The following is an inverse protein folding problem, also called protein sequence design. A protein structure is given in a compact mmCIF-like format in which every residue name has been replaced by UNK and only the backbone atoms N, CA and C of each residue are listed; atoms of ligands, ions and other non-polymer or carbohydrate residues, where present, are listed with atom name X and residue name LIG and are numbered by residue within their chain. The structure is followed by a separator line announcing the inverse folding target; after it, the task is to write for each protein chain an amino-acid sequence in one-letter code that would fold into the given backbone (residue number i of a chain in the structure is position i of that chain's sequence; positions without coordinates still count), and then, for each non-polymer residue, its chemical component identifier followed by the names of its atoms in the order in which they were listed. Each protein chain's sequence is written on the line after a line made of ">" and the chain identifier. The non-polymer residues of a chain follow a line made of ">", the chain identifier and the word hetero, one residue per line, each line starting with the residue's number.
data_IF_354249968168
#
_entry.id   IF_354249968168
#
_cell.length_a   1.000
_cell.length_b   1.000
_cell.length_c   1.000
_cell.angle_alpha   90.00
_cell.angle_beta   90.00
_cell.angle_gamma   90.00
#
_symmetry.space_group_name_H-M   'P 1'
#
loop_
_entity.id
_entity.type
_entity.pdbx_description
1 polymer ?
#
# COMPACT_ATOMS: atom_id res chain seq x y z
N UNK A 1 30.42 -9.18 9.67
CA UNK A 1 30.13 -7.61 9.19
C UNK A 1 29.73 -8.46 7.93
N UNK A 2 28.74 -8.48 7.17
CA UNK A 2 28.95 -9.24 6.32
C UNK A 2 28.39 -7.83 5.36
N UNK A 3 30.08 -7.33 4.21
CA UNK A 3 29.17 -6.45 3.22
C UNK A 3 28.61 -6.43 2.04
N UNK A 4 26.94 -6.23 2.55
CA UNK A 4 26.66 -6.12 0.69
C UNK A 4 26.98 -5.26 -0.14
N UNK A 5 27.95 -6.26 -1.30
CA UNK A 5 28.48 -5.69 -2.09
C UNK A 5 27.11 -4.94 -3.31
N UNK A 6 27.65 -3.93 -3.42
CA UNK A 6 26.55 -3.07 -4.26
C UNK A 6 26.95 -3.61 -6.30
N UNK A 7 26.26 -4.50 -6.74
CA UNK A 7 26.88 -4.90 -8.21
C UNK A 7 26.54 -3.51 -8.78
N UNK A 8 27.20 -3.57 -10.08
CA UNK A 8 27.33 -2.70 -11.12
C UNK A 8 26.61 -2.76 -11.86
N UNK A 9 26.04 -1.69 -12.99
CA UNK A 9 24.66 -1.98 -13.76
C UNK A 9 25.01 -2.15 -14.69
N UNK A 10 26.47 -2.48 -15.58
CA UNK A 10 27.15 -3.53 -16.64
C UNK A 10 26.99 -5.01 -15.78
N UNK A 11 27.67 -5.22 -14.15
CA UNK A 11 27.40 -6.46 -13.61
C UNK A 11 25.78 -6.84 -13.92
N UNK A 12 24.94 -6.16 -13.40
CA UNK A 12 23.20 -6.53 -13.42
C UNK A 12 23.12 -6.81 -15.41
N UNK A 13 23.82 -6.50 -16.25
CA UNK A 13 23.37 -6.49 -17.35
C UNK A 13 23.96 -8.03 -17.95
N UNK A 14 25.25 -8.14 -17.45
CA UNK A 14 25.85 -9.61 -18.12
C UNK A 14 25.36 -10.54 -17.69
N UNK A 15 25.02 -10.28 -16.03
CA UNK A 15 23.72 -11.59 -15.52
C UNK A 15 22.64 -11.43 -15.88
N UNK A 16 21.92 -10.98 -16.41
CA UNK A 16 20.87 -10.62 -17.21
C UNK A 16 20.94 -10.82 -18.37
N UNK A 17 22.06 -10.48 -19.15
CA UNK A 17 22.12 -11.45 -20.51
C UNK A 17 22.67 -13.17 -20.35
N UNK A 18 23.65 -13.35 -19.03
CA UNK A 18 23.89 -14.63 -18.76
C UNK A 18 22.61 -15.63 -18.66
N UNK A 19 21.81 -15.32 -17.80
CA UNK A 19 20.95 -16.34 -17.57
C UNK A 19 19.88 -16.32 -18.82
N UNK A 20 19.55 -14.93 -19.50
CA UNK A 20 18.94 -15.21 -20.73
C UNK A 20 19.49 -16.35 -21.57
N UNK A 21 21.11 -16.07 -21.93
CA UNK A 21 21.48 -16.86 -22.83
C UNK A 21 21.37 -18.37 -21.98
N UNK A 22 21.35 -18.79 -21.44
CA UNK A 22 21.22 -20.30 -20.23
C UNK A 22 19.32 -20.31 -20.29
N UNK A 23 18.60 -19.67 -20.58
CA UNK A 23 16.91 -20.00 -19.99
C UNK A 23 16.74 -20.95 -21.14
N UNK A 24 15.60 -21.89 -20.91
CA UNK A 24 14.66 -22.87 -22.14
C UNK A 24 14.09 -21.56 -22.41
N UNK A 25 13.09 -22.23 -23.26
CA UNK A 25 12.15 -21.37 -24.21
C UNK A 25 10.71 -21.48 -22.91
N UNK A 26 10.63 -22.16 -22.52
CA UNK A 26 9.20 -22.57 -21.29
C UNK A 26 9.77 -21.39 -20.55
N UNK A 27 11.29 -21.27 -19.80
CA UNK A 27 11.43 -20.21 -18.67
C UNK A 27 11.56 -18.49 -19.48
N UNK A 28 11.28 -18.33 -20.31
CA UNK A 28 11.38 -16.99 -21.28
C UNK A 28 9.98 -16.93 -21.72
N UNK A 29 9.23 -17.55 -21.71
CA UNK A 29 7.77 -17.75 -22.22
C UNK A 29 7.17 -17.50 -20.94
N UNK A 30 7.27 -17.99 -19.68
CA UNK A 30 7.18 -17.41 -18.51
C UNK A 30 7.20 -16.12 -18.05
N UNK A 31 8.53 -15.60 -18.27
CA UNK A 31 8.73 -14.54 -18.15
C UNK A 31 7.98 -13.40 -18.32
N UNK A 32 8.02 -13.51 -19.92
CA UNK A 32 6.90 -12.50 -20.89
C UNK A 32 5.49 -12.71 -19.96
N UNK A 33 4.79 -14.06 -19.53
CA UNK A 33 3.72 -13.94 -19.15
C UNK A 33 3.22 -13.09 -17.61
N UNK A 34 4.70 -13.25 -17.20
CA UNK A 34 4.78 -12.45 -15.69
C UNK A 34 4.78 -10.73 -16.13
N UNK A 35 5.50 -10.82 -16.78
CA UNK A 35 5.66 -9.32 -17.03
C UNK A 35 4.45 -8.40 -17.97
N UNK A 36 3.72 -9.47 -18.83
CA UNK A 36 2.45 -8.98 -19.31
C UNK A 36 1.35 -8.85 -18.15
N UNK A 37 1.03 -9.87 -17.29
CA UNK A 37 0.17 -9.93 -16.19
C UNK A 37 0.54 -8.54 -15.51
N UNK A 38 1.68 -7.96 -14.90
CA UNK A 38 2.68 -7.20 -14.21
C UNK A 38 1.94 -5.87 -14.91
N UNK A 39 1.84 -5.68 -16.56
CA UNK A 39 1.48 -4.58 -17.27
C UNK A 39 0.28 -3.81 -17.32
N UNK A 40 -0.68 -5.27 -17.71
CA UNK A 40 -2.25 -4.82 -17.60
C UNK A 40 -2.55 -4.65 -16.34
N UNK A 41 -1.88 -5.01 -15.20
CA UNK A 41 -2.43 -4.85 -13.53
C UNK A 41 -2.16 -3.77 -13.55
N UNK A 42 -1.18 -2.84 -13.81
CA UNK A 42 -0.17 -1.49 -14.00
C UNK A 42 -1.06 -0.80 -15.04
N UNK A 43 -1.79 -1.14 -15.80
CA UNK A 43 -2.73 -0.09 -16.95
C UNK A 43 -4.09 -0.32 -16.38
N UNK A 44 -4.48 -1.38 -16.29
CA UNK A 44 -5.88 -1.60 -15.17
C UNK A 44 -5.89 -0.33 -14.28
N UNK A 45 -5.08 -0.21 -13.43
CA UNK A 45 -4.68 0.51 -12.03
C UNK A 45 -5.09 2.18 -12.46
N UNK A 46 -4.21 2.76 -14.17
CA UNK A 46 -4.16 4.02 -14.66
C UNK A 46 -5.61 4.16 -15.21
N UNK A 47 -6.51 3.37 -15.22
CA UNK A 47 -7.81 3.35 -16.51
C UNK A 47 -7.66 3.26 -17.68
N UNK A 48 -6.35 3.13 -18.27
CA UNK A 48 -6.06 3.00 -19.44
C UNK A 48 -6.77 1.82 -20.25
N UNK A 49 -6.71 0.34 -19.41
CA UNK A 49 -7.46 -1.04 -20.03
C UNK A 49 -8.34 -1.21 -18.92
N UNK A 50 -9.63 -2.16 -19.82
CA UNK A 50 -10.05 -3.14 -19.51
C UNK A 50 -9.87 -4.33 -18.94
N UNK A 51 -9.88 -4.99 -17.91
CA UNK A 51 -9.03 -6.30 -17.63
C UNK A 51 -9.95 -7.75 -18.37
N UNK A 52 -11.00 -7.56 -18.37
CA UNK A 52 -12.05 -8.37 -19.65
C UNK A 52 -11.57 -8.39 -20.88
N UNK A 53 -11.53 -7.50 -21.52
CA UNK A 53 -11.12 -7.33 -22.71
C UNK A 53 -9.40 -7.80 -22.97
N UNK A 54 -8.81 -7.65 -22.02
CA UNK A 54 -7.49 -8.02 -22.62
C UNK A 54 -6.99 -9.51 -22.07
N UNK A 55 -8.00 -9.98 -21.29
CA UNK A 55 -7.93 -11.93 -20.80
C UNK A 55 -7.83 -12.56 -22.00
N UNK A 56 -9.38 -11.68 -22.72
CA UNK A 56 -9.29 -12.19 -23.52
C UNK A 56 -8.40 -13.00 -24.65
N UNK A 57 -7.48 -11.97 -24.57
CA UNK A 57 -6.62 -12.08 -26.19
C UNK A 57 -5.03 -12.89 -25.11
N UNK A 58 -5.61 -13.12 -24.14
CA UNK A 58 -4.35 -13.61 -23.83
C UNK A 58 -4.57 -15.53 -23.71
N UNK A 59 -3.44 -16.14 -24.28
CA UNK A 59 -3.63 -17.61 -24.92
C UNK A 59 -3.94 -18.59 -23.42
N UNK A 60 -5.02 -20.05 -23.74
CA UNK A 60 -5.08 -20.06 -22.81
C UNK A 60 -3.94 -21.28 -21.96
N UNK A 61 -2.86 -20.94 -22.36
CA UNK A 61 -1.75 -21.72 -21.83
C UNK A 61 -1.08 -20.45 -20.80
N UNK A 62 -1.30 -19.43 -21.13
CA UNK A 62 -0.59 -18.30 -20.40
C UNK A 62 -1.43 -17.79 -19.23
N UNK A 63 -2.80 -17.94 -19.46
CA UNK A 63 -3.62 -17.15 -18.54
C UNK A 63 -3.59 -17.62 -17.00
N UNK A 64 -3.58 -18.52 -16.39
CA UNK A 64 -3.10 -18.64 -15.09
C UNK A 64 -1.83 -17.80 -14.32
N UNK A 65 -0.94 -18.21 -15.18
CA UNK A 65 -0.06 -16.98 -15.06
C UNK A 65 0.16 -15.41 -15.11
N UNK A 66 -0.50 -15.37 -16.19
CA UNK A 66 -0.50 -13.87 -16.34
C UNK A 66 -1.99 -13.19 -15.34
N UNK A 67 -3.09 -13.66 -15.00
CA UNK A 67 -3.86 -13.77 -13.97
C UNK A 67 -3.35 -13.65 -12.25
N UNK A 68 -1.94 -14.44 -11.95
CA UNK A 68 -1.68 -14.86 -10.53
C UNK A 68 -0.68 -13.55 -10.83
N UNK A 69 -0.21 -13.16 -11.78
CA UNK A 69 0.77 -11.74 -11.77
C UNK A 69 -0.07 -10.38 -11.63
N UNK A 70 -1.46 -10.45 -12.30
CA UNK A 70 -2.70 -9.49 -11.87
C UNK A 70 -2.72 -9.52 -10.62
N UNK A 71 -3.18 -10.44 -10.34
CA UNK A 71 -3.67 -10.81 -8.78
C UNK A 71 -2.37 -9.89 -7.47
N UNK A 72 -0.93 -10.48 -7.82
CA UNK A 72 -0.06 -9.82 -7.05
C UNK A 72 0.04 -8.38 -7.18
N UNK A 73 -0.05 -7.56 -8.06
CA UNK A 73 -0.15 -6.42 -8.39
C UNK A 73 -1.00 -5.52 -7.76
N UNK A 74 -2.20 -6.29 -8.14
CA UNK A 74 -3.29 -5.48 -7.69
C UNK A 74 -3.40 -5.62 -5.86
N UNK A 75 -3.32 -6.55 -5.28
CA UNK A 75 -2.62 -6.85 -4.26
C UNK A 75 -2.14 -5.80 -3.14
N UNK A 76 -0.82 -5.79 -4.05
CA UNK A 76 0.20 -4.66 -3.34
C UNK A 76 0.04 -3.23 -3.43
N UNK A 77 -1.26 -2.74 -3.95
CA UNK A 77 -1.82 -1.47 -4.51
C UNK A 77 -3.03 -1.60 -3.47
N UNK A 78 -3.01 -2.71 -2.23
CA UNK A 78 -4.13 -2.47 -0.78
C UNK A 78 -3.02 -2.02 -0.20
N UNK A 79 -2.64 -0.53 0.47
CA UNK A 79 -2.35 -0.12 1.54
C UNK A 79 -2.70 0.09 2.72
N UNK A 80 -2.62 0.84 3.90
CA UNK A 80 -2.96 1.48 5.05
C UNK A 80 -3.12 2.84 4.82
N UNK A 81 -4.41 3.46 4.98
CA UNK A 81 -4.50 5.35 4.51
C UNK A 81 -2.84 5.57 4.72
N UNK A 82 -2.37 6.68 3.93
CA UNK A 82 -1.28 7.41 4.82
C UNK A 82 -1.90 8.72 5.23
N UNK A 83 -2.69 9.15 4.37
CA UNK A 83 -3.77 10.56 4.28
C UNK A 83 -5.24 10.36 4.60
N UNK A 84 -5.70 11.51 5.30
CA UNK A 84 -7.26 10.95 5.94
C UNK A 84 -8.05 11.34 4.45
N UNK A 85 -8.98 10.06 4.69
CA UNK A 85 -10.15 10.14 3.13
C UNK A 85 -10.33 8.76 2.78
N UNK A 86 -11.41 8.38 1.65
CA UNK A 86 -11.41 7.34 1.04
C UNK A 86 -10.11 7.22 0.03
N UNK A 87 -9.35 5.82 -0.20
CA UNK A 87 -8.41 5.87 -1.41
C UNK A 87 -9.35 4.84 -2.95
N UNK A 88 -8.97 6.15 -3.45
CA UNK A 88 -9.83 5.51 -4.72
C UNK A 88 -9.12 4.75 -5.47
N UNK A 89 -7.99 4.30 -4.94
CA UNK A 89 -7.14 2.88 -5.90
C UNK A 89 -7.73 1.44 -5.31
N UNK A 90 -8.33 2.02 -4.16
CA UNK A 90 -8.78 0.78 -3.66
C UNK A 90 -10.42 0.22 -3.92
N UNK A 91 -11.21 1.19 -4.49
CA UNK A 91 -11.78 0.54 -5.12
C UNK A 91 -11.98 0.01 -6.62
N UNK A 92 -10.76 0.90 -7.14
CA UNK A 92 -10.55 0.28 -8.62
C UNK A 92 -9.71 -1.21 -8.17
N UNK A 93 -8.74 -1.32 -6.72
CA UNK A 93 -7.96 -2.83 -6.82
C UNK A 93 -9.37 -3.91 -6.70
N UNK A 94 -10.51 -3.35 -5.92
CA UNK A 94 -11.72 -4.26 -5.46
C UNK A 94 -11.85 -4.93 -6.71
N UNK A 95 -12.63 -3.94 -7.83
CA UNK A 95 -12.99 -4.57 -9.38
C UNK A 95 -11.95 -5.21 -9.78
N UNK A 96 -10.90 -5.38 -10.12
CA UNK A 96 -9.82 -5.69 -10.44
C UNK A 96 -9.49 -7.37 -10.06
N UNK A 97 -9.06 -7.10 -8.57
CA UNK A 97 -9.69 -8.87 -7.96
C UNK A 97 -10.84 -9.58 -8.29
N UNK A 98 -12.06 -9.09 -7.84
CA UNK A 98 -12.95 -9.21 -8.60
C UNK A 98 -13.22 -10.00 -10.12
N UNK A 99 -12.43 -9.46 -10.88
CA UNK A 99 -12.86 -9.54 -12.27
C UNK A 99 -12.02 -10.74 -12.59
N UNK A 100 -10.79 -11.17 -12.02
CA UNK A 100 -9.97 -12.46 -11.75
C UNK A 100 -9.63 -13.41 -10.98
N UNK A 101 -10.45 -13.07 -10.12
CA UNK A 101 -10.43 -14.42 -8.66
C UNK A 101 -11.60 -15.48 -9.40
N UNK A 102 -11.09 -16.49 -9.29
CA UNK A 102 -11.60 -17.78 -9.67
C UNK A 102 -13.04 -17.98 -8.50
N UNK A 103 -13.08 -18.10 -7.42
CA UNK A 103 -13.83 -18.05 -6.39
C UNK A 103 -14.00 -16.33 -5.78
N UNK A 104 -15.37 -15.48 -6.92
CA UNK A 104 -15.55 -13.99 -6.43
C UNK A 104 -16.23 -14.46 -5.37
N UNK A 105 -17.02 -15.07 -4.94
CA UNK A 105 -17.31 -15.13 -3.69
C UNK A 105 -17.03 -15.13 -2.40
N UNK A 106 -15.66 -15.92 -2.05
CA UNK A 106 -14.73 -15.91 -1.39
C UNK A 106 -14.22 -14.29 -1.55
N UNK A 107 -13.72 -14.14 -2.37
CA UNK A 107 -13.22 -12.89 -2.57
C UNK A 107 -13.54 -11.50 -2.63
N UNK A 108 -14.95 -11.22 -2.74
CA UNK A 108 -16.05 -10.55 -2.17
C UNK A 108 -15.97 -10.28 -0.21
N UNK A 109 -15.85 -11.67 0.22
CA UNK A 109 -16.04 -11.54 1.32
C UNK A 109 -14.54 -10.72 2.44
N UNK A 110 -13.58 -11.34 1.92
CA UNK A 110 -12.20 -11.01 2.11
C UNK A 110 -12.02 -9.85 2.26
N UNK A 111 -12.48 -8.49 0.89
CA UNK A 111 -12.67 -7.28 0.52
C UNK A 111 -13.57 -6.63 1.31
N UNK A 112 -14.30 -7.20 1.83
CA UNK A 112 -15.04 -6.66 3.00
C UNK A 112 -14.57 -6.55 3.99
N UNK A 113 -13.99 -7.44 4.73
CA UNK A 113 -12.82 -7.48 5.45
C UNK A 113 -12.15 -6.66 5.27
N UNK A 114 -11.45 -6.79 4.19
CA UNK A 114 -9.78 -5.58 4.12
C UNK A 114 -10.79 -4.22 4.42
N UNK A 115 -11.85 -3.72 3.97
CA UNK A 115 -12.33 -2.64 3.61
C UNK A 115 -12.98 -2.34 5.23
N UNK A 116 -13.08 -3.09 5.63
CA UNK A 116 -13.33 -2.63 7.53
C UNK A 116 -12.48 -2.53 8.49
N UNK A 117 -10.89 -3.41 8.02
CA UNK A 117 -10.02 -2.78 8.54
C UNK A 117 -9.32 -1.62 8.15
N UNK A 118 -9.25 -0.99 7.20
CA UNK A 118 -8.89 0.01 6.40
C UNK A 118 -9.74 1.11 7.21
N UNK A 119 -11.21 1.22 7.12
CA UNK A 119 -11.47 2.08 8.35
C UNK A 119 -11.68 2.21 9.37
N UNK A 120 -11.41 1.15 10.24
CA UNK A 120 -10.99 1.13 11.36
C UNK A 120 -9.09 1.72 11.91
N UNK A 121 -8.52 1.15 10.73
CA UNK A 121 -6.98 2.01 10.83
C UNK A 121 -7.16 3.49 10.99
N UNK A 122 -7.85 4.18 10.33
CA UNK A 122 -8.05 5.49 9.58
C UNK A 122 -8.73 6.17 11.13
N UNK A 123 -9.74 5.63 11.21
CA UNK A 123 -10.37 5.79 12.35
C UNK A 123 -10.09 5.41 13.90
N UNK A 124 -9.05 4.97 14.54
CA UNK A 124 -8.26 5.15 15.29
C UNK A 124 -7.14 5.95 15.18
N UNK A 125 -6.85 5.78 13.67
CA UNK A 125 -5.62 7.11 13.84
C UNK A 125 -5.97 8.71 14.06
N UNK A 126 -7.29 9.09 13.16
CA UNK A 126 -7.98 10.18 13.22
C UNK A 126 -8.22 10.70 15.25
N UNK A 127 -8.60 9.60 15.81
CA UNK A 127 -9.23 9.87 16.98
C UNK A 127 -7.78 10.02 17.72
N UNK A 128 -6.42 9.39 18.06
CA UNK A 128 -5.18 9.37 18.46
C UNK A 128 -4.71 10.81 17.93
N UNK A 129 -4.76 11.29 16.98
CA UNK A 129 -4.01 12.39 16.06
C UNK A 129 -5.11 13.54 17.36
N UNK A 130 -6.33 13.48 17.26
CA UNK A 130 -6.90 14.48 17.82
C UNK A 130 -6.56 14.79 19.16
N UNK A 131 -6.35 13.68 19.89
CA UNK A 131 -6.41 12.94 21.47
C UNK A 131 -4.88 13.69 21.96
N UNK A 132 -4.05 13.70 20.98
CA UNK A 132 -2.74 13.87 21.05
C UNK A 132 -2.44 15.71 20.89
N UNK A 133 -3.34 16.23 20.01
CA UNK A 133 -3.65 17.80 19.79
C UNK A 133 -4.12 18.05 21.09
N UNK A 134 -4.82 18.11 21.29
CA UNK A 134 -5.73 18.36 22.43
C UNK A 134 -5.06 18.62 24.15
N UNK A 135 -4.34 17.16 24.08
CA UNK A 135 -3.18 16.93 25.37
C UNK A 135 -2.28 17.72 25.38
N UNK A 136 -1.63 18.05 23.90
CA UNK A 136 -0.20 19.27 23.82
C UNK A 136 -1.18 20.76 23.94
N UNK A 137 -2.24 20.73 23.55
CA UNK A 137 -2.76 21.98 23.85
C UNK A 137 -2.90 22.52 25.16
N UNK A 138 -3.62 21.59 25.74
CA UNK A 138 -4.23 21.62 27.44
C UNK A 138 -2.60 21.93 28.18
N UNK A 139 -1.27 21.33 27.64
CA UNK A 139 -0.16 21.85 28.56
C UNK A 139 0.17 22.86 28.09
N UNK A 140 0.20 23.64 27.07
CA UNK A 140 1.11 24.77 26.88
C UNK A 140 -0.28 26.07 26.86
N UNK A 141 -1.86 25.75 27.15
CA UNK A 141 -2.19 26.63 27.93
C UNK A 141 -1.83 28.03 28.89
N UNK A 142 -1.04 27.58 29.62
CA UNK A 142 -0.45 28.61 31.16
C UNK A 142 0.75 29.35 30.28
N UNK A 143 1.40 28.40 29.37
CA UNK A 143 2.40 29.41 28.74
C UNK A 143 1.67 30.45 28.24
N UNK A 144 0.75 30.03 27.06
CA UNK A 144 0.43 30.81 26.37
C UNK A 144 -0.14 32.31 26.96
N UNK A 145 -0.61 32.09 28.31
CA UNK A 145 -1.61 33.18 28.87
C UNK A 145 -0.32 33.72 29.70
N UNK A 146 0.42 33.43 30.00
CA UNK A 146 1.83 34.02 30.77
C UNK A 146 2.59 35.04 29.53
N UNK A 147 2.80 34.44 28.22
CA UNK A 147 3.30 35.13 27.21
C UNK A 147 2.12 36.11 26.52
N UNK A 148 1.49 35.77 26.48
CA UNK A 148 0.24 36.77 26.02
C UNK A 148 0.20 38.09 27.24
N UNK A 149 -0.05 37.77 28.35
CA UNK A 149 0.19 39.16 29.35
C UNK A 149 1.71 39.98 29.33
N UNK A 150 2.71 39.25 29.03
CA UNK A 150 4.12 39.90 29.08
C UNK A 150 4.06 40.56 27.80
N UNK A 151 3.88 40.19 26.49
CA UNK A 151 3.65 41.00 25.31
C UNK A 151 3.10 41.80 24.99
N UNK A 152 1.95 41.65 25.96
CA UNK A 152 0.24 42.49 25.82
C UNK A 152 -0.41 42.01 24.56
N UNK A 153 0.10 41.37 23.81
CA UNK A 153 -0.68 40.48 22.74
C UNK A 153 -0.97 39.47 23.02
N UNK A 154 -1.85 38.61 22.20
CA UNK A 154 -2.86 37.27 22.38
C UNK A 154 -1.81 36.80 21.23
N UNK A 155 -1.00 35.48 22.03
CA UNK A 155 0.03 34.72 20.97
C UNK A 155 -1.16 33.39 20.64
N UNK A 156 -0.80 32.89 20.18
CA UNK A 156 -1.32 31.25 19.31
C UNK A 156 -0.41 30.42 19.63
N UNK A 157 -0.13 29.33 19.89
CA UNK A 157 0.90 28.31 19.75
C UNK A 157 0.61 27.24 18.88
N UNK A 158 0.55 27.04 17.46
CA UNK A 158 0.75 25.68 16.82
C UNK A 158 1.21 24.67 17.15
N UNK A 159 0.30 23.99 18.38
CA UNK A 159 1.36 22.57 18.33
C UNK A 159 1.87 21.36 18.01
N UNK A 160 0.89 21.36 16.77
CA UNK A 160 0.88 20.73 15.29
C UNK A 160 2.17 20.82 14.75
N UNK A 161 3.04 22.18 14.62
CA UNK A 161 4.58 22.34 14.54
C UNK A 161 5.75 22.30 15.34
N UNK A 162 5.51 21.63 16.74
CA UNK A 162 6.55 21.53 17.43
C UNK A 162 6.97 20.01 17.24
N UNK A 163 8.53 20.34 17.19
CA UNK A 163 9.08 18.67 17.09
C UNK A 163 8.53 17.61 17.94
N UNK A 164 8.12 17.92 19.32
CA UNK A 164 7.57 16.88 20.49
C UNK A 164 6.76 16.53 20.00
N UNK A 165 5.51 17.30 19.59
CA UNK A 165 4.19 16.71 18.78
C UNK A 165 4.62 15.48 17.54
N UNK A 166 5.56 16.05 16.59
CA UNK A 166 5.50 15.47 15.21
C UNK A 166 6.01 14.08 15.53
N UNK A 167 6.99 13.86 17.20
CA UNK A 167 8.26 13.00 17.51
C UNK A 167 7.18 11.47 18.06
N UNK A 168 5.93 12.09 18.95
CA UNK A 168 5.05 11.50 19.65
C UNK A 168 4.05 11.11 18.85
N UNK A 169 3.66 12.01 17.62
CA UNK A 169 2.85 11.05 16.37
C UNK A 169 3.26 10.07 15.56
N UNK A 170 4.52 10.26 15.48
CA UNK A 170 5.57 9.40 14.54
C UNK A 170 5.86 7.97 15.14
N UNK A 171 5.80 7.77 16.21
CA UNK A 171 5.82 7.01 17.59
C UNK A 171 4.54 6.12 17.86
N UNK A 172 3.18 6.94 17.25
CA UNK A 172 2.16 6.44 17.45
C UNK A 172 1.39 5.38 15.93
N UNK A 173 1.67 6.35 15.12
CA UNK A 173 1.84 6.04 13.85
C UNK A 173 2.33 4.67 13.32
N UNK A 174 3.98 4.81 13.83
CA UNK A 174 4.58 3.30 13.54
C UNK A 174 4.39 2.21 14.29
N UNK A 175 3.41 2.23 15.68
CA UNK A 175 2.67 1.56 16.37
C UNK A 175 1.56 1.06 16.17
N UNK A 176 0.76 1.78 15.38
CA UNK A 176 -0.58 1.49 14.76
C UNK A 176 -0.10 0.92 13.60
N UNK A 177 0.75 1.21 12.77
CA UNK A 177 0.70 0.34 11.17
C UNK A 177 1.54 -1.14 11.72
N UNK A 178 2.40 -1.30 13.11
CA UNK A 178 2.74 -2.66 13.18
C UNK A 178 1.87 -3.48 13.73
N UNK A 179 0.58 -3.04 14.44
CA UNK A 179 -0.75 -3.69 14.53
C UNK A 179 -1.76 -3.89 13.37
N UNK A 180 -1.64 -3.37 12.10
CA UNK A 180 -2.35 -3.73 11.13
C UNK A 180 -2.39 -4.00 10.16
N UNK A 181 -0.55 -4.14 9.37
CA UNK A 181 -0.28 -4.37 8.44
C UNK A 181 -0.08 -6.24 8.80
N UNK A 182 0.23 -6.81 9.68
CA UNK A 182 0.13 -8.14 9.61
C UNK A 182 -1.16 -9.03 9.55
N UNK A 183 -2.23 -8.33 9.79
CA UNK A 183 -3.54 -8.37 9.47
C UNK A 183 -4.09 -8.10 7.93
N UNK A 184 -3.52 -6.95 7.66
CA UNK A 184 -3.52 -6.26 6.26
C UNK A 184 -2.94 -7.72 5.26
N UNK A 185 -1.51 -8.23 5.58
CA UNK A 185 -0.92 -9.39 4.54
C UNK A 185 -1.73 -10.54 4.66
N UNK A 186 -2.24 -10.90 6.07
CA UNK A 186 -3.30 -12.16 6.23
C UNK A 186 -4.33 -12.40 4.97
N UNK A 187 -4.88 -11.20 4.88
CA UNK A 187 -6.04 -11.29 4.02
C UNK A 187 -5.59 -11.17 2.94
N UNK A 188 -4.16 -10.11 1.96
CA UNK A 188 -3.70 -10.33 1.11
C UNK A 188 -3.01 -11.78 0.95
N UNK A 189 -2.35 -13.05 1.57
CA UNK A 189 -2.60 -13.98 1.14
C UNK A 189 -3.77 -14.93 1.20
N UNK A 190 -4.63 -14.77 1.95
CA UNK A 190 -5.75 -15.90 1.85
C UNK A 190 -6.50 -15.02 0.29
N UNK A 191 -6.23 -13.91 -0.19
CA UNK A 191 -6.78 -13.60 -1.10
C UNK A 191 -6.04 -14.00 -2.80
N UNK A 192 -4.76 -14.23 -2.45
CA UNK A 192 -3.66 -14.45 -3.66
C UNK A 192 -3.92 -15.90 -3.57
N UNK A 193 -4.23 -16.83 -3.07
CA UNK A 193 -4.38 -18.29 -3.16
C UNK A 193 -6.44 -18.73 -3.69
N UNK A 194 -6.73 -17.88 -4.19
CA UNK A 194 -8.34 -17.95 -4.51
C UNK A 194 -8.61 -17.53 -5.78
#
# INVERSE_FOLDING_TARGET
>A
MIVAEIKSALELALEKAERLGRATEQEIQEAKDRDWGRHLAADFLREKVELEEELQKVPASSQALVVANIKEVLLRNIILPRQGGPDPTFQRVRSGLLKVAQNKKAMQRLLSEVEQLLKNFEQVRQKNYEQLKASFAAGLDNIQRAMSAQMHMKVKINVEHSPQFQEEWNKFESNLVSQFEPRLDHYKAQMLAL
#
